data_IF_661979197276
#
_entry.id   IF_661979197276
#
_cell.length_a   1.000
_cell.length_b   1.000
_cell.length_c   1.000
_cell.angle_alpha   90.00
_cell.angle_beta   90.00
_cell.angle_gamma   90.00
#
_symmetry.space_group_name_H-M   'P 1'
#
loop_
_entity.id
_entity.type
_entity.pdbx_description
1 polymer ?
2 polymer ?
3 non-polymer ?
4 water ?
#
# COMPACT_ATOMS: atom_id res chain seq x y z
N UNK A 10 -5.73 14.34 28.79
CA UNK A 10 -6.53 14.97 27.74
C UNK A 10 -7.45 13.96 27.05
N UNK A 11 -8.76 14.22 27.07
CA UNK A 11 -9.75 13.34 26.45
C UNK A 11 -10.69 14.22 25.63
N UNK A 12 -10.57 14.16 24.31
CA UNK A 12 -11.37 15.01 23.45
C UNK A 12 -12.73 14.40 23.18
N UNK A 13 -13.76 15.24 23.24
CA UNK A 13 -15.12 14.88 22.82
C UNK A 13 -15.22 15.19 21.33
N UNK A 14 -15.15 14.15 20.51
CA UNK A 14 -15.35 14.27 19.06
C UNK A 14 -16.70 13.65 18.74
N UNK A 15 -17.55 14.41 18.04
CA UNK A 15 -18.92 13.98 17.79
C UNK A 15 -18.95 13.30 16.42
N UNK A 16 -18.65 12.00 16.43
CA UNK A 16 -18.67 11.28 15.18
C UNK A 16 -19.00 9.83 15.46
N UNK A 17 -19.83 9.20 14.62
CA UNK A 17 -20.26 7.82 14.91
C UNK A 17 -19.12 6.82 14.99
N UNK A 18 -18.01 7.11 14.32
CA UNK A 18 -16.85 6.23 14.30
C UNK A 18 -15.71 6.66 15.23
N UNK A 19 -15.97 7.59 16.15
CA UNK A 19 -14.92 8.03 17.08
C UNK A 19 -14.89 7.17 18.34
N UNK A 20 -13.69 6.72 18.69
CA UNK A 20 -13.46 5.93 19.88
C UNK A 20 -12.19 6.45 20.52
N UNK A 21 -12.12 6.54 21.83
CA UNK A 21 -10.88 7.01 22.47
C UNK A 21 -9.92 5.84 22.72
N UNK A 22 -9.30 5.37 21.66
CA UNK A 22 -8.48 4.18 21.67
C UNK A 22 -7.04 4.57 21.44
N UNK A 23 -6.13 3.79 22.02
CA UNK A 23 -4.76 3.87 21.56
C UNK A 23 -4.66 2.93 20.37
N UNK A 24 -3.48 2.84 19.76
CA UNK A 24 -3.36 1.99 18.57
C UNK A 24 -3.64 0.53 18.86
N UNK A 25 -3.25 0.06 20.05
CA UNK A 25 -3.45 -1.36 20.34
C UNK A 25 -4.91 -1.66 20.60
N UNK A 26 -5.61 -0.77 21.30
CA UNK A 26 -7.04 -0.92 21.50
C UNK A 26 -7.78 -0.85 20.19
N UNK A 27 -7.34 0.01 19.27
CA UNK A 27 -8.01 0.08 17.98
C UNK A 27 -7.85 -1.24 17.22
N UNK A 28 -6.64 -1.81 17.22
CA UNK A 28 -6.44 -3.07 16.53
C UNK A 28 -7.26 -4.19 17.17
N UNK A 29 -7.35 -4.19 18.50
CA UNK A 29 -8.15 -5.21 19.18
C UNK A 29 -9.63 -5.10 18.81
N UNK A 30 -10.15 -3.88 18.82
CA UNK A 30 -11.53 -3.65 18.41
C UNK A 30 -11.77 -4.15 17.00
N UNK A 31 -10.85 -3.89 16.07
CA UNK A 31 -11.07 -4.28 14.69
C UNK A 31 -10.79 -5.75 14.41
N UNK A 32 -10.30 -6.51 15.40
CA UNK A 32 -9.73 -7.84 15.13
C UNK A 32 -10.78 -8.78 14.52
N UNK A 33 -12.02 -8.69 14.99
CA UNK A 33 -13.12 -9.52 14.51
C UNK A 33 -13.91 -8.86 13.40
N UNK A 34 -13.60 -7.61 13.05
CA UNK A 34 -14.29 -6.94 11.98
C UNK A 34 -13.73 -7.38 10.63
N UNK A 35 -14.29 -6.80 9.57
CA UNK A 35 -13.96 -7.15 8.19
C UNK A 35 -13.04 -6.11 7.60
N UNK A 36 -12.41 -6.49 6.48
CA UNK A 36 -11.62 -5.55 5.68
C UNK A 36 -12.39 -4.28 5.40
N UNK A 37 -11.72 -3.14 5.56
CA UNK A 37 -12.32 -1.86 5.33
C UNK A 37 -12.96 -1.22 6.52
N UNK A 38 -13.24 -1.97 7.58
CA UNK A 38 -13.76 -1.31 8.76
C UNK A 38 -12.64 -0.59 9.51
N UNK A 39 -13.05 0.40 10.33
CA UNK A 39 -12.12 1.40 10.79
C UNK A 39 -12.68 2.04 12.05
N UNK A 40 -11.79 2.72 12.76
CA UNK A 40 -12.18 3.64 13.82
C UNK A 40 -11.43 4.96 13.63
N UNK A 41 -12.02 6.04 14.12
CA UNK A 41 -11.32 7.32 14.26
C UNK A 41 -11.02 7.52 15.73
N UNK A 42 -9.81 8.01 16.04
CA UNK A 42 -9.39 8.03 17.44
C UNK A 42 -8.41 9.16 17.68
N UNK A 43 -8.28 9.54 18.95
CA UNK A 43 -7.29 10.50 19.39
C UNK A 43 -5.88 10.08 18.99
N UNK A 44 -5.04 11.08 18.73
CA UNK A 44 -3.67 10.88 18.30
C UNK A 44 -2.68 11.08 19.44
N UNK A 45 -1.59 10.32 19.41
CA UNK A 45 -0.50 10.61 20.34
C UNK A 45 0.31 11.84 19.94
N UNK A 46 0.13 12.36 18.72
CA UNK A 46 0.88 13.52 18.25
C UNK A 46 0.30 14.85 18.73
N UNK A 47 -0.85 14.85 19.37
CA UNK A 47 -1.37 16.06 19.99
C UNK A 47 -2.82 16.30 19.67
N UNK A 48 -3.36 17.35 20.25
CA UNK A 48 -4.75 17.74 20.14
C UNK A 48 -5.12 18.37 18.79
N UNK A 49 -4.16 18.51 17.87
CA UNK A 49 -4.44 18.93 16.49
C UNK A 49 -4.23 17.78 15.51
N UNK A 50 -4.19 16.53 16.00
CA UNK A 50 -4.14 15.36 15.15
C UNK A 50 -5.23 14.38 15.59
N UNK A 51 -5.66 13.57 14.63
CA UNK A 51 -6.45 12.37 14.89
C UNK A 51 -5.80 11.22 14.10
N UNK A 52 -6.31 10.02 14.32
CA UNK A 52 -5.84 8.84 13.58
C UNK A 52 -7.08 8.12 13.05
N UNK A 53 -6.99 7.63 11.83
CA UNK A 53 -7.95 6.65 11.34
C UNK A 53 -7.20 5.33 11.22
N UNK A 54 -7.67 4.32 11.93
CA UNK A 54 -7.10 2.97 11.91
C UNK A 54 -8.03 2.07 11.16
N UNK A 55 -7.52 1.35 10.16
CA UNK A 55 -8.43 0.52 9.38
C UNK A 55 -7.82 -0.86 9.13
N UNK A 56 -8.70 -1.83 8.86
CA UNK A 56 -8.31 -3.24 8.75
C UNK A 56 -8.15 -3.63 7.29
N UNK A 57 -6.96 -4.11 6.94
CA UNK A 57 -6.64 -4.61 5.61
C UNK A 57 -6.91 -6.10 5.49
N UNK A 58 -6.60 -6.85 6.54
CA UNK A 58 -6.67 -8.30 6.48
C UNK A 58 -6.54 -8.82 7.91
N UNK A 59 -6.57 -10.14 8.07
CA UNK A 59 -6.42 -10.70 9.39
C UNK A 59 -5.12 -10.21 10.03
N UNK A 60 -5.24 -9.66 11.23
CA UNK A 60 -4.10 -9.15 11.99
C UNK A 60 -3.27 -8.15 11.19
N UNK A 61 -3.89 -7.41 10.28
CA UNK A 61 -3.17 -6.43 9.47
C UNK A 61 -3.91 -5.10 9.44
N UNK A 62 -3.32 -4.08 10.06
CA UNK A 62 -3.95 -2.80 10.27
C UNK A 62 -3.02 -1.66 9.87
N UNK A 63 -3.62 -0.57 9.39
CA UNK A 63 -2.88 0.65 9.07
C UNK A 63 -3.46 1.81 9.87
N UNK A 64 -2.56 2.62 10.41
CA UNK A 64 -2.92 3.81 11.18
C UNK A 64 -2.48 5.02 10.37
N UNK A 65 -3.41 5.90 10.00
CA UNK A 65 -3.12 7.06 9.17
C UNK A 65 -3.33 8.34 9.96
N UNK A 66 -2.37 9.25 9.83
CA UNK A 66 -2.47 10.56 10.51
C UNK A 66 -3.49 11.46 9.84
N UNK A 67 -4.22 12.22 10.66
CA UNK A 67 -5.12 13.27 10.20
C UNK A 67 -4.61 14.55 10.83
N UNK A 68 -4.16 15.49 10.02
CA UNK A 68 -3.68 16.76 10.57
C UNK A 68 -4.81 17.78 10.58
N UNK A 69 -4.99 18.47 11.72
CA UNK A 69 -6.11 19.38 11.84
C UNK A 69 -5.63 20.82 11.67
N UNK A 70 -6.35 21.58 10.86
CA UNK A 70 -6.16 23.01 10.68
C UNK A 70 -7.48 23.72 10.97
N UNK A 71 -7.40 25.04 11.12
CA UNK A 71 -8.59 25.88 11.34
C UNK A 71 -9.41 25.39 12.54
N UNK A 72 -8.73 25.25 13.67
CA UNK A 72 -9.37 24.84 14.91
C UNK A 72 -9.91 26.06 15.64
N UNK A 73 -11.19 25.98 16.05
CA UNK A 73 -11.84 27.08 16.75
C UNK A 73 -11.39 27.19 18.20
N UNK A 74 -10.96 26.07 18.77
CA UNK A 74 -10.39 26.04 20.12
C UNK A 74 -9.50 24.82 20.19
N UNK A 75 -8.72 24.67 21.26
CA UNK A 75 -7.68 23.65 21.22
C UNK A 75 -8.20 22.24 21.08
N UNK A 76 -9.41 21.95 21.59
CA UNK A 76 -9.91 20.58 21.61
C UNK A 76 -10.89 20.27 20.48
N UNK A 77 -11.45 21.28 19.83
CA UNK A 77 -12.43 21.05 18.78
C UNK A 77 -11.76 20.51 17.52
N UNK A 78 -12.50 19.70 16.79
CA UNK A 78 -12.09 19.23 15.49
C UNK A 78 -11.86 20.39 14.55
N UNK A 79 -10.69 20.40 13.91
CA UNK A 79 -10.41 21.43 12.92
C UNK A 79 -11.37 21.35 11.74
N UNK A 80 -11.66 22.51 11.17
CA UNK A 80 -12.55 22.63 10.03
C UNK A 80 -11.90 22.24 8.71
N UNK A 81 -10.58 22.11 8.69
CA UNK A 81 -9.83 21.59 7.55
C UNK A 81 -8.98 20.43 8.04
N UNK A 82 -8.99 19.31 7.29
CA UNK A 82 -8.25 18.14 7.72
C UNK A 82 -7.33 17.71 6.58
N UNK A 83 -6.07 17.41 6.88
CA UNK A 83 -5.09 16.95 5.90
C UNK A 83 -4.84 15.47 6.11
N UNK A 84 -5.00 14.69 5.04
CA UNK A 84 -4.67 13.28 5.03
C UNK A 84 -3.85 13.01 3.77
N UNK A 85 -2.64 12.48 3.96
CA UNK A 85 -1.77 12.14 2.85
C UNK A 85 -1.61 13.34 1.92
N UNK A 86 -1.32 14.50 2.51
CA UNK A 86 -1.05 15.74 1.78
C UNK A 86 -2.22 16.21 0.94
N UNK A 87 -3.45 15.83 1.25
CA UNK A 87 -4.62 16.38 0.57
C UNK A 87 -5.60 16.89 1.62
N UNK A 88 -6.34 17.93 1.24
CA UNK A 88 -7.27 18.63 2.13
C UNK A 88 -8.69 18.07 2.03
N UNK A 89 -9.32 17.89 3.19
CA UNK A 89 -10.67 17.37 3.32
C UNK A 89 -11.45 18.29 4.26
N UNK A 90 -12.75 18.34 4.07
CA UNK A 90 -13.62 19.24 4.82
C UNK A 90 -14.04 18.66 6.17
N UNK A 91 -14.18 17.34 6.26
CA UNK A 91 -14.66 16.69 7.46
C UNK A 91 -14.35 15.19 7.39
N UNK A 92 -14.65 14.51 8.50
CA UNK A 92 -14.30 13.10 8.63
C UNK A 92 -15.11 12.24 7.67
N UNK A 93 -16.36 12.61 7.37
CA UNK A 93 -17.12 11.82 6.39
C UNK A 93 -16.50 11.89 5.01
N UNK A 94 -16.04 13.05 4.58
CA UNK A 94 -15.34 13.13 3.30
C UNK A 94 -14.09 12.24 3.28
N UNK A 95 -13.32 12.20 4.38
CA UNK A 95 -12.16 11.31 4.44
C UNK A 95 -12.62 9.86 4.25
N UNK A 96 -13.68 9.47 4.95
CA UNK A 96 -14.13 8.08 4.89
C UNK A 96 -14.49 7.71 3.45
N UNK A 97 -15.26 8.59 2.80
CA UNK A 97 -15.78 8.34 1.45
C UNK A 97 -14.68 8.44 0.39
N UNK A 98 -13.93 9.53 0.39
CA UNK A 98 -13.04 9.82 -0.72
C UNK A 98 -11.64 9.28 -0.50
N UNK A 99 -11.19 9.17 0.75
CA UNK A 99 -9.88 8.59 1.03
C UNK A 99 -10.02 7.10 1.32
N UNK A 100 -10.67 6.74 2.42
CA UNK A 100 -10.60 5.38 2.89
C UNK A 100 -11.32 4.43 1.93
N UNK A 101 -12.55 4.76 1.54
CA UNK A 101 -13.31 3.78 0.75
C UNK A 101 -12.64 3.49 -0.60
N UNK A 102 -11.99 4.50 -1.19
CA UNK A 102 -11.26 4.26 -2.43
C UNK A 102 -10.04 3.39 -2.20
N UNK A 103 -9.36 3.60 -1.08
CA UNK A 103 -8.23 2.78 -0.74
C UNK A 103 -8.65 1.33 -0.56
N UNK A 104 -9.81 1.10 0.05
CA UNK A 104 -10.28 -0.27 0.26
C UNK A 104 -10.67 -0.88 -1.08
N UNK A 105 -11.32 -0.08 -1.93
CA UNK A 105 -11.69 -0.55 -3.26
C UNK A 105 -10.45 -1.05 -4.00
N UNK A 106 -9.38 -0.27 -3.93
CA UNK A 106 -8.14 -0.61 -4.65
C UNK A 106 -7.44 -1.80 -4.01
N UNK A 107 -7.53 -1.94 -2.68
CA UNK A 107 -7.03 -3.15 -2.05
C UNK A 107 -7.75 -4.38 -2.57
N UNK A 108 -9.09 -4.33 -2.69
CA UNK A 108 -9.82 -5.50 -3.18
C UNK A 108 -9.50 -5.78 -4.63
N UNK A 109 -9.38 -4.74 -5.42
CA UNK A 109 -8.92 -4.92 -6.81
C UNK A 109 -7.59 -5.67 -6.86
N UNK A 110 -6.64 -5.32 -6.00
CA UNK A 110 -5.36 -6.04 -6.00
C UNK A 110 -5.53 -7.48 -5.53
N UNK A 111 -6.22 -7.70 -4.41
CA UNK A 111 -6.23 -9.07 -3.94
C UNK A 111 -7.12 -9.98 -4.78
N UNK A 112 -7.92 -9.39 -5.66
CA UNK A 112 -8.75 -10.16 -6.59
C UNK A 112 -8.02 -10.48 -7.89
N UNK A 113 -6.83 -9.90 -8.08
CA UNK A 113 -6.09 -10.07 -9.33
C UNK A 113 -5.44 -11.44 -9.44
N UNK A 114 -5.42 -11.99 -10.66
CA UNK A 114 -4.72 -13.24 -10.86
C UNK A 114 -3.22 -13.12 -10.62
N UNK A 115 -2.67 -11.89 -10.55
CA UNK A 115 -1.26 -11.70 -10.24
C UNK A 115 -0.98 -11.57 -8.75
N UNK A 116 -2.00 -11.64 -7.91
CA UNK A 116 -1.82 -11.55 -6.47
C UNK A 116 -1.78 -12.94 -5.86
N UNK A 117 -0.90 -13.12 -4.90
CA UNK A 117 -0.77 -14.36 -4.16
C UNK A 117 -0.98 -14.11 -2.69
N UNK A 118 -1.85 -14.90 -2.08
CA UNK A 118 -2.06 -14.73 -0.64
C UNK A 118 -0.91 -15.40 0.11
N UNK A 119 -0.71 -15.01 1.36
CA UNK A 119 0.30 -15.63 2.22
C UNK A 119 1.46 -14.71 2.57
N UNK A 120 2.33 -15.23 3.42
CA UNK A 120 3.49 -14.48 3.86
C UNK A 120 4.49 -14.33 2.71
N UNK A 121 5.47 -13.46 2.93
CA UNK A 121 6.50 -13.26 1.91
C UNK A 121 7.18 -14.59 1.58
N UNK A 122 7.58 -15.33 2.62
CA UNK A 122 8.23 -16.63 2.45
C UNK A 122 7.36 -17.58 1.63
N UNK A 123 6.05 -17.60 1.93
CA UNK A 123 5.13 -18.44 1.18
C UNK A 123 5.17 -18.12 -0.31
N UNK A 124 5.22 -16.83 -0.64
CA UNK A 124 5.12 -16.41 -2.04
C UNK A 124 6.44 -16.62 -2.75
N UNK A 125 7.56 -16.39 -2.06
CA UNK A 125 8.87 -16.71 -2.61
C UNK A 125 8.94 -18.19 -2.95
N UNK A 126 8.40 -19.04 -2.08
CA UNK A 126 8.38 -20.48 -2.34
C UNK A 126 7.60 -20.78 -3.61
N UNK A 127 6.46 -20.12 -3.80
CA UNK A 127 5.69 -20.34 -5.00
C UNK A 127 6.44 -19.84 -6.22
N UNK A 128 7.11 -18.69 -6.10
CA UNK A 128 7.86 -18.14 -7.20
C UNK A 128 9.00 -19.07 -7.57
N UNK A 129 9.71 -19.59 -6.57
CA UNK A 129 10.83 -20.49 -6.82
C UNK A 129 10.32 -21.77 -7.49
N UNK A 130 9.21 -22.31 -6.98
CA UNK A 130 8.61 -23.52 -7.56
C UNK A 130 8.16 -23.26 -8.98
N UNK A 131 7.46 -22.13 -9.21
CA UNK A 131 7.04 -21.78 -10.55
C UNK A 131 8.25 -21.66 -11.47
N UNK A 132 9.33 -21.07 -10.97
CA UNK A 132 10.52 -20.89 -11.79
C UNK A 132 11.19 -22.22 -12.07
N UNK A 133 11.20 -23.13 -11.09
CA UNK A 133 11.75 -24.47 -11.31
C UNK A 133 11.05 -25.16 -12.47
N UNK A 134 9.73 -25.02 -12.56
CA UNK A 134 8.94 -25.66 -13.61
C UNK A 134 9.03 -24.90 -14.93
N UNK A 135 9.22 -23.58 -14.88
CA UNK A 135 9.24 -22.73 -16.06
C UNK A 135 10.53 -21.91 -16.05
N UNK A 136 11.67 -22.55 -16.28
CA UNK A 136 12.97 -21.91 -16.02
C UNK A 136 13.35 -20.78 -16.96
N UNK A 137 12.76 -20.72 -18.16
CA UNK A 137 13.08 -19.66 -19.12
C UNK A 137 11.99 -18.59 -19.21
N UNK A 138 11.06 -18.56 -18.26
CA UNK A 138 10.07 -17.50 -18.21
C UNK A 138 10.43 -16.54 -17.10
N UNK A 139 10.15 -15.25 -17.31
CA UNK A 139 10.18 -14.30 -16.22
C UNK A 139 8.86 -14.36 -15.47
N UNK A 140 8.94 -14.28 -14.15
CA UNK A 140 7.80 -14.56 -13.28
C UNK A 140 7.68 -13.40 -12.30
N UNK A 141 6.46 -12.97 -12.01
CA UNK A 141 6.24 -11.92 -11.03
C UNK A 141 4.87 -12.09 -10.35
N UNK A 142 4.81 -11.79 -9.06
CA UNK A 142 3.54 -11.73 -8.36
C UNK A 142 3.57 -10.61 -7.37
N UNK A 143 2.36 -10.19 -6.99
CA UNK A 143 2.15 -9.25 -5.89
C UNK A 143 1.74 -10.04 -4.64
N UNK A 144 2.10 -9.51 -3.49
CA UNK A 144 1.61 -10.09 -2.26
C UNK A 144 1.57 -9.01 -1.18
N UNK A 145 0.88 -9.31 -0.09
CA UNK A 145 0.76 -8.33 1.00
C UNK A 145 2.06 -8.20 1.76
N UNK A 146 2.47 -6.95 2.02
CA UNK A 146 3.59 -6.68 2.92
C UNK A 146 3.04 -6.63 4.35
N UNK A 147 3.24 -7.70 5.11
CA UNK A 147 2.68 -7.74 6.46
C UNK A 147 3.46 -6.90 7.44
N UNK A 148 4.73 -6.59 7.11
CA UNK A 148 5.56 -5.81 8.01
C UNK A 148 5.39 -4.31 7.82
N UNK A 149 4.79 -3.89 6.70
CA UNK A 149 4.54 -2.48 6.40
C UNK A 149 3.13 -2.36 5.83
N UNK A 150 2.11 -2.26 6.69
CA UNK A 150 0.74 -2.30 6.18
C UNK A 150 0.44 -1.16 5.21
N UNK A 151 -0.22 -1.51 4.13
CA UNK A 151 -0.50 -0.56 3.08
C UNK A 151 0.45 -0.70 1.89
N UNK A 152 1.41 -1.62 1.95
CA UNK A 152 2.29 -1.88 0.82
C UNK A 152 2.09 -3.31 0.34
N UNK A 153 2.43 -3.51 -0.94
CA UNK A 153 2.54 -4.84 -1.55
C UNK A 153 3.98 -5.09 -1.92
N UNK A 154 4.39 -6.34 -1.77
CA UNK A 154 5.59 -6.80 -2.46
C UNK A 154 5.27 -7.05 -3.92
N UNK A 155 6.25 -6.76 -4.78
CA UNK A 155 6.22 -7.11 -6.19
C UNK A 155 7.50 -7.91 -6.38
N UNK A 156 7.38 -9.22 -6.41
CA UNK A 156 8.55 -10.08 -6.44
C UNK A 156 8.69 -10.70 -7.82
N UNK A 157 9.92 -10.77 -8.33
CA UNK A 157 10.07 -11.30 -9.67
C UNK A 157 11.43 -11.96 -9.84
N UNK A 158 11.45 -12.96 -10.71
CA UNK A 158 12.66 -13.56 -11.25
C UNK A 158 12.65 -13.39 -12.76
N UNK A 159 13.83 -13.14 -13.34
CA UNK A 159 13.94 -13.08 -14.79
C UNK A 159 13.94 -14.47 -15.39
N UNK A 160 14.54 -15.42 -14.70
CA UNK A 160 14.63 -16.81 -15.15
C UNK A 160 15.07 -17.63 -13.94
N UNK A 161 15.17 -18.94 -14.12
CA UNK A 161 15.42 -19.84 -13.00
C UNK A 161 16.71 -19.48 -12.27
N UNK A 162 17.72 -19.05 -13.02
CA UNK A 162 19.03 -18.80 -12.45
C UNK A 162 19.21 -17.37 -11.93
N UNK A 163 18.21 -16.51 -12.10
CA UNK A 163 18.34 -15.13 -11.67
C UNK A 163 18.02 -15.02 -10.19
N UNK A 164 18.48 -13.93 -9.59
CA UNK A 164 18.11 -13.74 -8.20
C UNK A 164 16.65 -13.34 -8.12
N UNK A 165 16.07 -13.51 -6.95
CA UNK A 165 14.71 -13.07 -6.72
C UNK A 165 14.76 -11.61 -6.25
N UNK A 166 14.12 -10.72 -7.01
CA UNK A 166 14.09 -9.30 -6.74
C UNK A 166 12.80 -8.96 -6.04
N UNK A 167 12.87 -8.05 -5.07
CA UNK A 167 11.68 -7.53 -4.41
C UNK A 167 11.58 -6.04 -4.65
N UNK A 168 10.53 -5.62 -5.34
CA UNK A 168 10.16 -4.21 -5.37
C UNK A 168 8.95 -3.97 -4.47
N UNK A 169 8.57 -2.70 -4.33
CA UNK A 169 7.58 -2.29 -3.34
C UNK A 169 6.54 -1.40 -4.01
N UNK A 170 5.27 -1.71 -3.79
CA UNK A 170 4.16 -0.95 -4.37
C UNK A 170 3.36 -0.39 -3.21
N UNK A 171 3.13 0.91 -3.22
CA UNK A 171 2.38 1.54 -2.13
C UNK A 171 0.92 1.70 -2.52
N UNK A 172 0.02 1.20 -1.67
CA UNK A 172 -1.41 1.43 -1.88
C UNK A 172 -1.75 2.87 -1.54
N UNK A 173 -2.43 3.56 -2.46
CA UNK A 173 -2.93 4.92 -2.18
C UNK A 173 -4.42 4.98 -2.47
N UNK A 174 -5.05 6.14 -2.22
CA UNK A 174 -6.48 6.23 -2.46
C UNK A 174 -6.79 6.49 -3.93
N UNK A 175 -5.78 6.69 -4.77
CA UNK A 175 -5.98 6.90 -6.21
C UNK A 175 -5.25 5.88 -7.09
N UNK A 176 -4.55 4.93 -6.51
CA UNK A 176 -3.94 3.89 -7.32
C UNK A 176 -2.78 3.23 -6.59
N UNK A 177 -1.88 2.63 -7.38
CA UNK A 177 -0.79 1.82 -6.87
C UNK A 177 0.49 2.52 -7.27
N UNK A 178 1.25 2.95 -6.28
CA UNK A 178 2.46 3.71 -6.52
C UNK A 178 3.67 2.80 -6.65
N UNK A 179 4.35 2.90 -7.78
CA UNK A 179 5.55 2.13 -8.05
C UNK A 179 6.56 3.03 -8.73
N UNK A 180 7.70 3.19 -8.06
CA UNK A 180 8.88 3.95 -8.48
C UNK A 180 8.57 5.44 -8.63
N UNK A 181 7.91 5.84 -9.73
CA UNK A 181 7.65 7.25 -10.02
C UNK A 181 6.19 7.56 -10.37
N UNK A 182 5.27 6.60 -10.25
CA UNK A 182 3.96 6.78 -10.85
C UNK A 182 2.91 6.04 -10.06
N UNK A 183 1.72 6.60 -10.10
CA UNK A 183 0.57 6.08 -9.38
C UNK A 183 -0.39 5.46 -10.37
N UNK A 184 -0.26 4.14 -10.57
CA UNK A 184 -1.06 3.47 -11.59
C UNK A 184 -2.51 3.37 -11.12
N UNK A 185 -3.47 3.74 -11.94
CA UNK A 185 -4.86 3.77 -11.44
C UNK A 185 -5.54 2.43 -11.38
N UNK A 186 -4.94 1.36 -11.95
CA UNK A 186 -5.56 0.04 -11.87
C UNK A 186 -4.43 -0.98 -11.83
N UNK A 187 -4.80 -2.20 -11.46
CA UNK A 187 -3.80 -3.26 -11.37
C UNK A 187 -3.30 -3.63 -12.76
N UNK A 188 -4.18 -3.60 -13.76
CA UNK A 188 -3.74 -3.92 -15.12
C UNK A 188 -2.69 -2.92 -15.59
N UNK A 189 -2.95 -1.64 -15.35
CA UNK A 189 -1.97 -0.62 -15.75
C UNK A 189 -0.69 -0.71 -14.94
N UNK A 190 -0.78 -1.11 -13.67
CA UNK A 190 0.41 -1.33 -12.85
C UNK A 190 1.25 -2.46 -13.41
N UNK A 191 0.61 -3.55 -13.83
CA UNK A 191 1.37 -4.66 -14.42
C UNK A 191 2.04 -4.25 -15.74
N UNK A 192 1.28 -3.58 -16.61
CA UNK A 192 1.86 -3.08 -17.86
C UNK A 192 3.01 -2.12 -17.57
N UNK A 193 2.84 -1.25 -16.59
CA UNK A 193 3.86 -0.25 -16.28
C UNK A 193 5.12 -0.87 -15.68
N UNK A 194 4.96 -1.87 -14.82
CA UNK A 194 6.09 -2.62 -14.28
C UNK A 194 6.94 -3.20 -15.40
N UNK A 195 6.29 -3.83 -16.38
CA UNK A 195 7.00 -4.43 -17.51
C UNK A 195 7.73 -3.37 -18.31
N UNK A 196 7.06 -2.25 -18.57
CA UNK A 196 7.66 -1.15 -19.32
C UNK A 196 8.87 -0.60 -18.59
N UNK A 197 8.72 -0.39 -17.29
CA UNK A 197 9.80 0.16 -16.48
C UNK A 197 11.01 -0.75 -16.51
N UNK A 198 10.78 -2.05 -16.38
CA UNK A 198 11.89 -2.99 -16.35
C UNK A 198 12.51 -3.15 -17.72
N UNK A 199 11.70 -3.16 -18.79
CA UNK A 199 12.25 -3.17 -20.14
C UNK A 199 13.15 -1.96 -20.35
N UNK A 200 12.74 -0.81 -19.82
CA UNK A 200 13.54 0.41 -19.97
C UNK A 200 14.86 0.30 -19.23
N UNK A 201 14.81 -0.12 -17.95
CA UNK A 201 16.05 -0.33 -17.20
C UNK A 201 16.91 -1.41 -17.84
N UNK A 202 16.29 -2.47 -18.37
CA UNK A 202 17.07 -3.54 -19.00
C UNK A 202 17.79 -3.03 -20.26
N UNK A 203 17.07 -2.36 -21.15
CA UNK A 203 17.73 -1.79 -22.32
C UNK A 203 18.78 -0.76 -21.95
N UNK A 204 18.59 -0.02 -20.85
CA UNK A 204 19.64 0.92 -20.42
C UNK A 204 20.91 0.17 -19.98
N UNK A 205 20.74 -0.93 -19.25
CA UNK A 205 21.88 -1.75 -18.83
C UNK A 205 22.69 -2.24 -20.02
N UNK A 206 22.02 -2.53 -21.14
CA UNK A 206 22.71 -3.04 -22.33
C UNK A 206 23.31 -1.93 -23.21
N UNK A 207 23.09 -0.67 -22.88
CA UNK A 207 23.64 0.38 -23.72
C UNK A 207 25.17 0.37 -23.69
N UNK A 208 25.75 0.84 -24.78
CA UNK A 208 27.21 1.01 -24.88
C UNK A 208 27.52 2.47 -24.62
N UNK A 209 28.00 2.76 -23.40
CA UNK A 209 28.38 4.11 -22.99
C UNK A 209 29.74 4.55 -23.52
N UNK A 210 30.45 3.67 -24.21
CA UNK A 210 31.73 4.05 -24.82
C UNK A 210 31.61 3.87 -26.33
N UNK B 3 4.71 8.64 20.51
CA UNK B 3 4.02 7.40 20.84
C UNK B 3 4.55 6.14 20.18
N UNK B 4 3.93 5.01 20.50
CA UNK B 4 4.41 3.69 20.09
C UNK B 4 3.88 3.26 18.71
N UNK B 5 2.73 3.81 18.31
CA UNK B 5 2.02 3.33 17.12
C UNK B 5 2.81 3.61 15.85
N UNK B 6 2.96 2.60 14.97
CA UNK B 6 3.62 2.87 13.70
C UNK B 6 2.64 3.49 12.66
N UNK B 7 3.18 4.32 11.77
CA UNK B 7 2.42 5.00 10.72
C UNK B 7 2.96 4.52 9.37
N UNK B 8 2.50 3.35 8.92
CA UNK B 8 3.13 2.70 7.76
C UNK B 8 2.92 3.46 6.46
N UNK B 9 1.93 4.38 6.41
CA UNK B 9 1.81 5.20 5.21
C UNK B 9 2.92 6.22 5.09
N UNK B 10 3.75 6.36 6.13
CA UNK B 10 4.86 7.28 6.14
C UNK B 10 6.20 6.60 5.86
N UNK B 11 6.23 5.27 5.74
CA UNK B 11 7.44 4.53 5.41
C UNK B 11 7.87 4.80 3.97
N UNK B 12 9.14 4.55 3.70
CA UNK B 12 9.66 4.53 2.36
C UNK B 12 10.48 3.26 2.21
N UNK B 13 10.20 2.47 1.18
CA UNK B 13 10.79 1.15 1.00
C UNK B 13 11.59 1.14 -0.29
N UNK B 14 12.89 0.85 -0.18
CA UNK B 14 13.81 1.02 -1.31
C UNK B 14 13.74 -0.19 -2.23
N UNK B 15 13.67 0.07 -3.54
CA UNK B 15 13.62 -0.98 -4.54
C UNK B 15 15.03 -1.41 -4.94
N UNK B 16 15.23 -2.72 -5.06
CA UNK B 16 16.51 -3.26 -5.49
C UNK B 16 16.78 -2.88 -6.94
N UNK B 17 18.00 -2.44 -7.22
CA UNK B 17 18.34 -2.08 -8.58
C UNK B 17 18.47 -3.34 -9.43
N UNK B 18 17.99 -3.26 -10.67
CA UNK B 18 18.11 -4.37 -11.60
C UNK B 18 19.55 -4.40 -12.09
N UNK B 19 20.27 -5.46 -11.75
CA UNK B 19 21.70 -5.52 -12.00
C UNK B 19 22.04 -6.67 -12.95
N UNK B 20 21.32 -6.76 -14.06
CA UNK B 20 21.52 -7.86 -15.00
C UNK B 20 21.10 -7.41 -16.39
N UNK B 21 21.82 -7.91 -17.39
CA UNK B 21 21.46 -7.67 -18.78
C UNK B 21 20.49 -8.72 -19.31
N UNK B 22 20.20 -9.77 -18.53
CA UNK B 22 19.34 -10.88 -18.97
C UNK B 22 18.14 -10.40 -19.78
N UNK B 23 17.70 -11.23 -20.73
CA UNK B 23 16.57 -10.87 -21.58
C UNK B 23 15.28 -11.13 -20.83
N UNK B 24 14.42 -10.11 -20.75
CA UNK B 24 13.15 -10.28 -20.09
C UNK B 24 12.22 -11.15 -20.93
N UNK B 25 11.45 -11.98 -20.23
CA UNK B 25 10.54 -12.96 -20.81
C UNK B 25 9.22 -12.95 -20.04
N UNK B 26 8.68 -11.77 -19.78
CA UNK B 26 7.41 -11.68 -19.07
C UNK B 26 6.23 -11.97 -20.00
N UNK B 27 5.07 -12.28 -19.41
CA UNK B 27 3.86 -12.44 -20.19
C UNK B 27 3.55 -11.13 -20.93
N UNK B 28 2.63 -11.18 -21.92
CA UNK B 28 2.38 -9.98 -22.72
C UNK B 28 1.68 -8.86 -21.97
N UNK B 29 1.87 -7.62 -22.42
CA UNK B 29 0.99 -6.57 -21.90
C UNK B 29 -0.41 -6.83 -22.40
N UNK B 30 -1.39 -6.32 -21.66
CA UNK B 30 -2.79 -6.56 -21.98
C UNK B 30 -3.54 -5.24 -22.03
N UNK B 31 -4.67 -5.26 -22.75
CA UNK B 31 -5.52 -4.09 -22.86
C UNK B 31 -6.00 -3.63 -21.49
N UNK B 32 -6.06 -2.31 -21.28
CA UNK B 32 -6.43 -1.82 -19.95
C UNK B 32 -7.92 -1.98 -19.67
N UNK B 33 -8.76 -2.19 -20.69
CA UNK B 33 -10.20 -2.21 -20.51
C UNK B 33 -10.83 -0.83 -20.28
X LIG C 1 10.96 47.42 14.00
X LIG C 1 11.73 47.22 15.30
X LIG C 1 11.19 48.06 16.44
X LIG C 1 11.65 45.86 15.64
X LIG C 1 10.54 46.46 13.68
X LIG C 1 10.15 48.13 14.17
X LIG C 1 11.62 47.80 13.23
X LIG C 1 12.78 47.48 15.13
X LIG C 1 10.86 47.40 17.24
X LIG C 1 10.34 48.65 16.09
X LIG C 1 11.97 48.72 16.81
X LIG C 1 11.99 45.31 14.91
#
# INVERSE_FOLDING_TARGET
GIDPFTAKRTHRVINHPYYFPFNGRQAEDYLRSKERGEFVIRQSSRGDDHLVITWKLDKDLFQHIDIQELEKENPLALGKVLIVDNQKYNDLDQIIVEYLQNKVRLLNEMTSSEKFKSGTKKDVVKFIEDYSRVNPNKSVYYFSLNHDNPGWFYLMFKINANSKLYTWNVKLTNTGYFLVNYNYPSVIQLCNGFKTLLKSNSSKNRMNNYR
CGGVTPYSNESGLVNADLDVKDELMFSPLVDSGS
IPA C1 C2 C3 O2 H11 H12 H13 H2 H31 H32 H33 HO2
#
